data_IF_096954375078
#
_entry.id   IF_096954375078
#
_cell.length_a   1.000
_cell.length_b   1.000
_cell.length_c   1.000
_cell.angle_alpha   90.00
_cell.angle_beta   90.00
_cell.angle_gamma   90.00
#
_symmetry.space_group_name_H-M   'P 1'
#
loop_
_entity.id
_entity.type
_entity.pdbx_description
1 polymer ?
#
# COMPACT_ATOMS: atom_id res chain seq x y z
N UNK A 1 7.80 -19.85 -31.18
CA UNK A 1 7.10 -21.00 -30.28
C UNK A 1 5.84 -21.47 -30.89
N UNK A 2 5.81 -22.68 -31.12
CA UNK A 2 4.76 -23.50 -31.39
C UNK A 2 4.00 -24.04 -30.34
N UNK A 3 2.80 -24.22 -30.48
CA UNK A 3 2.00 -24.73 -29.31
C UNK A 3 0.66 -25.81 -29.66
N UNK A 4 1.22 -26.72 -29.18
CA UNK A 4 0.22 -27.88 -29.58
C UNK A 4 -0.69 -28.68 -28.59
N UNK A 5 -2.10 -29.20 -29.01
CA UNK A 5 -2.88 -29.77 -27.87
C UNK A 5 -3.12 -31.14 -28.35
N UNK A 6 -3.22 -32.11 -27.39
CA UNK A 6 -3.77 -33.37 -27.25
C UNK A 6 -5.34 -33.37 -27.15
N UNK A 7 -6.24 -33.88 -28.08
CA UNK A 7 -7.97 -33.46 -27.80
C UNK A 7 -7.97 -34.50 -26.54
N UNK A 8 -7.56 -35.44 -25.86
CA UNK A 8 -7.87 -36.71 -25.50
C UNK A 8 -6.96 -36.11 -23.51
N UNK A 9 -6.64 -35.10 -23.47
CA UNK A 9 -6.42 -34.83 -22.22
C UNK A 9 -5.96 -33.21 -22.18
N UNK A 10 -6.57 -32.59 -21.18
CA UNK A 10 -6.94 -31.47 -20.76
C UNK A 10 -5.62 -30.07 -20.21
N UNK A 11 -4.69 -31.48 -19.64
CA UNK A 11 -3.61 -31.01 -18.23
C UNK A 11 -2.52 -31.06 -18.65
N UNK A 12 -1.77 -32.08 -20.06
CA UNK A 12 -0.35 -32.11 -20.56
C UNK A 12 -0.20 -31.27 -21.60
N UNK A 13 0.46 -29.98 -21.33
CA UNK A 13 1.32 -29.02 -21.98
C UNK A 13 2.42 -29.38 -22.08
N UNK A 14 3.10 -29.47 -23.04
CA UNK A 14 3.97 -30.48 -23.47
C UNK A 14 4.91 -28.43 -24.49
N UNK A 15 6.00 -28.54 -24.13
CA UNK A 15 7.05 -27.00 -24.47
C UNK A 15 8.03 -27.66 -25.00
N UNK A 16 7.97 -27.38 -26.17
CA UNK A 16 9.77 -27.68 -27.12
C UNK A 16 9.88 -26.20 -27.97
N UNK A 17 11.21 -25.83 -27.50
CA UNK A 17 11.54 -25.10 -28.54
C UNK A 17 12.25 -25.29 -29.81
N UNK A 18 11.47 -25.30 -30.16
CA UNK A 18 11.85 -25.53 -32.46
C UNK A 18 12.57 -24.27 -33.10
N UNK A 19 13.81 -24.63 -33.68
CA UNK A 19 14.44 -23.65 -34.13
C UNK A 19 13.74 -23.33 -35.21
N UNK A 20 13.15 -23.98 -36.15
CA UNK A 20 12.51 -23.45 -37.60
C UNK A 20 10.91 -24.24 -37.36
N UNK A 21 10.10 -23.37 -37.60
CA UNK A 21 8.75 -23.50 -38.46
C UNK A 21 9.00 -24.65 -39.59
N UNK A 22 9.77 -24.84 -40.43
CA UNK A 22 9.30 -25.36 -41.81
C UNK A 22 10.34 -26.82 -41.26
N UNK A 23 10.80 -27.17 -40.42
CA UNK A 23 11.19 -28.51 -40.04
C UNK A 23 10.46 -29.22 -39.24
N UNK A 24 9.37 -27.93 -38.68
CA UNK A 24 8.37 -28.61 -37.86
C UNK A 24 7.06 -29.58 -38.83
N UNK A 25 7.01 -28.90 -39.79
CA UNK A 25 5.52 -28.96 -40.84
C UNK A 25 5.87 -29.84 -41.33
N UNK A 26 7.29 -30.48 -41.71
CA UNK A 26 7.76 -31.39 -43.09
C UNK A 26 7.90 -32.66 -42.41
N UNK A 27 8.58 -32.64 -41.26
CA UNK A 27 9.53 -33.63 -40.45
C UNK A 27 8.84 -34.35 -39.34
N UNK A 28 8.33 -33.13 -38.32
CA UNK A 28 7.73 -33.58 -37.06
C UNK A 28 6.60 -33.73 -37.15
N UNK A 29 5.51 -33.25 -37.96
CA UNK A 29 3.92 -33.29 -37.90
C UNK A 29 3.63 -34.75 -38.57
N UNK A 30 4.30 -35.28 -39.67
CA UNK A 30 3.96 -36.32 -40.36
C UNK A 30 4.24 -37.76 -38.99
N UNK A 31 4.96 -37.57 -38.52
CA UNK A 31 5.88 -38.53 -37.76
C UNK A 31 4.82 -38.86 -36.35
N UNK A 32 4.18 -37.54 -35.72
CA UNK A 32 3.58 -37.28 -34.62
C UNK A 32 1.87 -37.96 -34.89
N UNK A 33 1.70 -37.43 -36.64
CA UNK A 33 0.34 -38.11 -37.01
C UNK A 33 0.44 -39.73 -37.06
N UNK A 34 1.41 -40.46 -36.79
CA UNK A 34 1.28 -41.76 -37.62
C UNK A 34 0.81 -42.70 -36.53
N UNK A 35 2.00 -41.69 -35.48
CA UNK A 35 1.96 -42.47 -33.94
C UNK A 35 0.55 -42.30 -33.37
N UNK A 36 0.04 -40.98 -33.25
CA UNK A 36 -1.24 -41.05 -32.51
C UNK A 36 -2.29 -40.76 -33.43
N UNK A 37 -3.10 -41.47 -33.65
CA UNK A 37 -4.68 -41.29 -34.60
C UNK A 37 -5.37 -39.69 -34.17
N UNK A 38 -4.89 -38.90 -33.52
CA UNK A 38 -5.05 -37.65 -33.57
C UNK A 38 -4.91 -36.04 -34.15
N UNK A 39 -6.21 -35.81 -35.04
CA UNK A 39 -5.85 -34.08 -35.56
C UNK A 39 -5.55 -33.59 -35.03
N UNK A 40 -4.41 -33.04 -34.93
CA UNK A 40 -3.82 -31.76 -34.42
C UNK A 40 -4.32 -30.51 -35.07
N UNK A 41 -4.70 -29.70 -34.51
CA UNK A 41 -5.01 -28.36 -35.21
C UNK A 41 -3.78 -27.57 -34.51
N UNK A 42 -2.21 -26.41 -35.31
CA UNK A 42 -1.61 -26.20 -35.34
C UNK A 42 -2.20 -24.43 -35.26
N UNK A 43 -1.93 -23.88 -34.50
CA UNK A 43 -2.13 -22.16 -34.07
C UNK A 43 -1.03 -21.62 -34.49
N UNK A 44 -0.91 -20.87 -35.08
CA UNK A 44 0.24 -20.19 -35.88
C UNK A 44 0.58 -18.89 -34.78
N UNK A 45 0.71 -18.25 -33.94
CA UNK A 45 0.44 -16.67 -33.39
C UNK A 45 2.12 -16.62 -33.75
N UNK A 46 1.89 -15.80 -35.06
CA UNK A 46 3.05 -14.68 -35.85
C UNK A 46 2.65 -13.45 -34.96
N UNK A 47 3.75 -13.32 -34.27
CA UNK A 47 3.84 -12.06 -32.85
C UNK A 47 4.79 -11.46 -34.02
N UNK A 48 3.84 -10.40 -35.00
CA UNK A 48 4.13 -9.40 -35.99
C UNK A 48 4.80 -8.34 -35.41
N UNK A 49 5.24 -7.17 -35.76
CA UNK A 49 6.21 -5.95 -34.91
C UNK A 49 4.93 -5.14 -35.19
N UNK A 50 3.83 -5.28 -35.60
CA UNK A 50 2.77 -3.97 -35.87
C UNK A 50 1.97 -3.73 -34.46
N UNK A 51 2.08 -5.11 -33.26
CA UNK A 51 0.89 -4.70 -32.19
C UNK A 51 1.81 -3.53 -31.26
N UNK A 52 3.00 -3.71 -31.55
CA UNK A 52 3.55 -2.51 -30.23
C UNK A 52 3.70 -1.38 -31.00
N UNK A 53 3.44 -1.35 -32.28
CA UNK A 53 3.20 -0.10 -32.91
C UNK A 53 1.73 0.18 -32.66
N UNK A 54 0.85 -0.51 -32.98
CA UNK A 54 -0.25 -0.03 -32.89
C UNK A 54 -0.90 0.50 -31.28
N UNK A 55 -0.45 -0.33 -30.44
CA UNK A 55 -0.52 0.11 -29.31
C UNK A 55 0.28 1.78 -28.87
N UNK A 56 1.47 1.95 -28.95
CA UNK A 56 2.03 3.01 -29.11
C UNK A 56 1.13 4.58 -29.65
N UNK A 57 0.67 4.50 -30.83
CA UNK A 57 -0.23 5.05 -31.64
C UNK A 57 -1.23 5.28 -30.73
N UNK A 58 -1.95 4.20 -30.80
CA UNK A 58 -2.76 4.46 -29.89
C UNK A 58 -3.00 5.23 -28.74
N UNK A 59 -2.31 5.26 -27.66
CA UNK A 59 -1.87 5.93 -26.39
C UNK A 59 -1.58 7.29 -26.77
N UNK A 60 -0.38 7.43 -28.10
CA UNK A 60 -0.17 8.92 -28.26
C UNK A 60 -1.19 9.95 -29.18
N UNK A 61 -2.27 9.53 -29.54
CA UNK A 61 -3.41 10.32 -29.62
C UNK A 61 -4.07 10.66 -28.20
N UNK A 62 -3.93 9.98 -27.66
CA UNK A 62 -4.95 10.25 -25.94
C UNK A 62 -3.49 11.40 -25.46
N UNK A 63 -2.71 11.40 -24.95
CA UNK A 63 -1.82 11.76 -24.53
C UNK A 63 -1.34 13.47 -25.34
N UNK A 64 -1.84 13.41 -26.25
CA UNK A 64 -1.02 14.53 -27.43
C UNK A 64 -1.74 15.38 -27.08
N UNK A 65 -3.66 15.31 -26.87
CA UNK A 65 -4.24 16.49 -26.36
C UNK A 65 -4.33 16.76 -25.21
N UNK A 66 -4.03 15.81 -24.38
CA UNK A 66 -4.01 16.15 -22.83
C UNK A 66 -2.65 17.26 -21.79
N UNK A 67 -1.83 17.46 -23.44
CA UNK A 67 -0.60 17.86 -22.50
C UNK A 67 -0.45 19.04 -23.60
N UNK A 68 -1.36 19.08 -24.97
CA UNK A 68 -1.10 20.45 -25.44
C UNK A 68 -2.48 21.54 -25.39
N UNK A 69 -3.41 20.92 -24.80
CA UNK A 69 -4.72 21.69 -25.12
C UNK A 69 -4.22 22.53 -23.90
N UNK A 70 -3.31 22.51 -22.70
CA UNK A 70 -3.41 23.66 -21.53
C UNK A 70 -2.51 24.36 -22.14
N UNK A 71 -1.43 23.90 -22.87
CA UNK A 71 -0.55 24.67 -23.52
C UNK A 71 -1.10 25.58 -24.66
N UNK A 72 -1.57 25.77 -25.26
CA UNK A 72 -2.89 26.22 -26.54
C UNK A 72 -3.71 27.80 -25.81
N UNK A 73 -4.10 27.23 -25.07
CA UNK A 73 -5.04 27.65 -23.16
C UNK A 73 -4.53 28.92 -22.93
N UNK A 74 -3.03 28.68 -22.61
CA UNK A 74 -1.71 30.03 -22.04
C UNK A 74 -1.34 30.16 -23.00
N UNK A 75 -1.15 30.10 -24.01
CA UNK A 75 -0.19 31.15 -25.75
C UNK A 75 -1.04 32.09 -25.79
N UNK A 76 -2.58 31.32 -26.03
CA UNK A 76 -4.03 32.39 -26.51
C UNK A 76 -4.99 33.60 -25.43
N UNK A 77 -4.27 32.55 -24.14
CA UNK A 77 -4.66 33.78 -23.08
C UNK A 77 -4.21 34.99 -22.50
N UNK A 78 -3.25 35.41 -23.86
CA UNK A 78 -2.71 37.17 -22.74
C UNK A 78 -3.68 38.13 -23.15
N UNK A 79 -4.61 38.75 -22.24
CA UNK A 79 -5.48 39.78 -22.28
C UNK A 79 -4.20 40.69 -22.79
N UNK A 80 -4.60 41.78 -23.97
CA UNK A 80 -4.31 42.60 -23.98
C UNK A 80 -5.04 43.53 -23.59
N UNK A 81 -5.93 43.91 -22.43
CA UNK A 81 -6.38 44.64 -21.88
C UNK A 81 -5.77 44.68 -20.18
N UNK A 82 -5.16 46.16 -20.30
CA UNK A 82 -4.73 46.67 -19.37
C UNK A 82 -5.81 46.83 -18.03
N UNK A 83 -5.61 46.62 -16.98
CA UNK A 83 -6.08 47.32 -15.80
C UNK A 83 -5.57 46.48 -14.19
N UNK A 84 -5.37 47.28 -13.68
CA UNK A 84 -4.25 46.73 -12.42
C UNK A 84 -5.42 46.55 -11.31
N UNK A 85 -5.78 45.21 -11.11
CA UNK A 85 -6.50 44.78 -9.82
C UNK A 85 -5.25 44.17 -9.20
N UNK A 86 -4.95 44.76 -7.78
CA UNK A 86 -4.84 43.78 -6.32
C UNK A 86 -5.75 43.10 -6.16
N UNK A 87 -5.69 41.64 -6.58
CA UNK A 87 -6.03 40.39 -5.44
C UNK A 87 -4.84 39.31 -5.94
N UNK A 88 -4.87 39.66 -4.61
CA UNK A 88 -3.91 37.51 -3.99
C UNK A 88 -2.81 37.08 -4.88
N UNK A 89 -1.62 37.68 -3.75
CA UNK A 89 -0.08 37.04 -4.09
C UNK A 89 -0.54 35.60 -3.50
N UNK A 90 -0.49 34.49 -4.15
CA UNK A 90 0.02 33.50 -3.00
C UNK A 90 -1.24 32.36 -2.93
N UNK A 91 -1.15 31.68 -4.08
CA UNK A 91 -1.58 29.82 -3.73
C UNK A 91 -1.81 29.20 -4.70
N UNK A 92 -0.11 29.09 -5.05
CA UNK A 92 -0.04 27.74 -6.16
C UNK A 92 1.38 26.86 -5.33
N UNK A 93 1.05 26.16 -4.19
CA UNK A 93 1.90 25.33 -3.62
C UNK A 93 1.13 24.15 -3.29
N UNK A 94 0.35 22.92 -3.88
CA UNK A 94 -0.21 22.25 -3.14
C UNK A 94 0.01 21.08 -3.86
N UNK A 95 0.57 20.54 -4.81
CA UNK A 95 0.81 19.76 -5.82
C UNK A 95 2.06 19.50 -5.90
N UNK A 96 2.77 18.79 -4.57
CA UNK A 96 4.28 18.24 -5.00
C UNK A 96 4.58 17.18 -3.64
N UNK A 97 4.56 16.28 -3.24
CA UNK A 97 5.25 15.73 -1.88
C UNK A 97 4.73 15.69 -0.73
N UNK A 98 3.11 14.77 -0.39
CA UNK A 98 2.80 14.41 0.42
C UNK A 98 2.58 12.58 0.94
N UNK A 99 4.25 12.48 0.82
CA UNK A 99 4.48 11.25 1.91
C UNK A 99 3.29 11.61 3.34
N UNK A 100 2.37 10.46 3.45
CA UNK A 100 1.82 10.68 3.87
C UNK A 100 2.59 10.30 5.38
N UNK A 101 2.96 11.50 6.48
CA UNK A 101 3.58 10.70 7.48
C UNK A 101 2.40 11.40 8.90
N UNK A 102 2.61 9.63 8.72
CA UNK A 102 1.15 9.59 10.09
C UNK A 102 1.26 10.72 10.41
N UNK A 103 0.17 11.84 11.14
CA UNK A 103 0.35 12.66 11.93
C UNK A 103 -0.17 12.07 13.45
N UNK A 104 0.91 11.61 14.52
CA UNK A 104 0.27 11.20 15.64
C UNK A 104 -0.07 12.40 15.88
N UNK A 105 -1.43 12.53 16.55
CA UNK A 105 -1.65 13.95 16.94
C UNK A 105 -1.62 13.49 19.00
N UNK A 106 -0.87 13.63 19.31
CA UNK A 106 -0.90 13.49 20.94
C UNK A 106 -2.49 14.01 21.33
N UNK A 107 -3.37 13.24 22.04
CA UNK A 107 -4.67 13.33 22.54
C UNK A 107 -4.71 13.27 24.23
N UNK A 108 -4.98 14.71 24.82
CA UNK A 108 -4.75 14.39 26.48
C UNK A 108 -6.05 13.41 26.32
N UNK A 109 -5.78 12.46 27.06
CA UNK A 109 -7.26 11.69 28.05
C UNK A 109 -7.75 12.45 29.07
N UNK A 110 -9.09 12.74 29.12
CA UNK A 110 -9.21 12.83 30.53
C UNK A 110 -10.58 11.88 31.24
N UNK A 111 -9.86 10.54 30.75
CA UNK A 111 -10.55 9.29 31.43
C UNK A 111 -9.69 9.09 33.10
N UNK A 112 -10.23 8.56 33.98
CA UNK A 112 -9.39 8.68 35.52
C UNK A 112 -10.09 6.59 35.37
N UNK A 113 -8.71 6.46 36.79
CA UNK A 113 -9.53 4.34 37.42
C UNK A 113 -10.80 4.84 37.76
N UNK A 114 -11.38 6.15 38.07
CA UNK A 114 -12.74 5.75 38.65
C UNK A 114 -14.04 5.24 37.69
N UNK A 115 -13.71 5.73 36.16
CA UNK A 115 -14.10 4.87 34.82
C UNK A 115 -14.37 3.62 34.37
N UNK A 116 -13.33 3.11 35.14
CA UNK A 116 -13.14 1.79 34.70
C UNK A 116 -13.73 0.85 35.71
N UNK A 117 -14.58 0.23 35.14
CA UNK A 117 -15.12 -0.79 36.53
C UNK A 117 -14.21 -2.15 36.51
N UNK A 118 -14.29 -2.48 37.51
CA UNK A 118 -13.36 -3.92 37.84
C UNK A 118 -11.66 -4.05 37.48
N UNK A 119 -11.51 -4.99 37.45
CA UNK A 119 -9.64 -5.07 36.71
C UNK A 119 -8.87 -4.65 38.06
N UNK A 120 -9.20 -4.86 38.64
CA UNK A 120 -8.71 -5.10 40.67
C UNK A 120 -6.91 -5.10 40.33
N UNK A 121 -6.79 -6.22 40.06
CA UNK A 121 -5.32 -6.52 39.79
C UNK A 121 -4.78 -6.05 38.78
N UNK A 122 -4.74 -5.70 37.95
CA UNK A 122 -4.38 -5.14 36.84
C UNK A 122 -4.08 -3.54 36.60
N UNK A 123 -5.35 -3.01 37.92
CA UNK A 123 -5.05 -1.51 38.18
C UNK A 123 -4.13 -1.78 38.94
N UNK A 124 -4.08 -2.25 40.14
CA UNK A 124 -2.79 -2.37 41.00
C UNK A 124 -1.23 -2.49 40.63
N UNK A 125 -1.17 -3.16 39.81
CA UNK A 125 0.15 -3.03 38.84
C UNK A 125 0.38 -1.98 38.19
N UNK A 126 -0.73 -1.25 37.56
CA UNK A 126 -0.49 -0.35 36.63
C UNK A 126 -0.14 0.87 37.44
N UNK A 127 -0.53 1.20 38.81
CA UNK A 127 -0.10 1.65 39.48
C UNK A 127 1.22 2.68 39.66
N UNK A 128 2.18 1.41 39.49
CA UNK A 128 3.51 1.74 39.46
C UNK A 128 4.02 2.41 38.13
N UNK A 129 3.51 2.50 37.49
CA UNK A 129 3.51 2.48 35.50
C UNK A 129 3.31 4.35 36.02
N UNK A 130 1.83 4.31 36.38
CA UNK A 130 1.18 6.11 36.61
C UNK A 130 2.53 6.64 37.03
N UNK A 131 2.82 5.98 38.47
CA UNK A 131 3.67 6.99 39.33
C UNK A 131 4.91 7.54 38.42
N UNK A 132 5.40 6.23 37.75
CA UNK A 132 6.74 6.67 37.02
C UNK A 132 6.53 7.49 35.99
N UNK A 133 5.03 7.08 35.15
CA UNK A 133 4.92 8.55 34.40
C UNK A 133 4.53 9.61 34.92
N UNK A 134 4.46 9.91 35.89
CA UNK A 134 4.08 11.37 36.69
C UNK A 134 5.45 11.30 36.68
N UNK A 135 6.84 11.11 37.62
CA UNK A 135 7.84 11.77 38.23
C UNK A 135 8.95 10.25 37.83
N UNK A 136 9.46 10.06 36.74
CA UNK A 136 10.34 9.38 36.54
C UNK A 136 11.72 9.47 37.03
N UNK A 137 11.97 10.72 38.10
CA UNK A 137 13.14 11.36 38.57
C UNK A 137 13.52 10.19 40.20
N UNK A 138 12.16 10.11 40.77
CA UNK A 138 12.23 9.40 41.87
C UNK A 138 12.79 7.98 41.50
N UNK A 139 12.67 7.46 40.64
CA UNK A 139 13.22 6.09 40.48
C UNK A 139 14.55 6.20 39.63
N UNK A 140 15.13 7.01 39.35
CA UNK A 140 16.53 7.46 38.61
C UNK A 140 17.35 7.72 40.30
N UNK A 141 16.59 8.02 41.37
CA UNK A 141 17.27 8.33 42.61
C UNK A 141 17.26 7.49 43.26
N UNK A 142 16.31 5.92 43.48
CA UNK A 142 16.39 4.92 44.16
C UNK A 142 17.24 3.71 43.37
N UNK A 143 17.93 4.28 42.06
CA UNK A 143 18.69 3.27 41.35
C UNK A 143 18.05 2.31 40.50
N UNK A 144 16.03 2.38 40.98
CA UNK A 144 15.53 1.23 40.11
C UNK A 144 15.27 1.18 38.44
N UNK A 145 15.40 -0.29 38.31
CA UNK A 145 15.34 -0.39 36.80
C UNK A 145 14.21 0.37 35.72
N UNK A 146 13.96 1.11 34.92
CA UNK A 146 12.73 1.49 34.48
C UNK A 146 12.14 0.40 33.61
N UNK A 147 10.76 0.74 33.64
CA UNK A 147 10.09 -0.35 32.84
C UNK A 147 10.47 0.06 31.85
N UNK A 148 10.31 -1.01 30.46
CA UNK A 148 10.67 -0.39 29.03
C UNK A 148 9.16 -0.57 28.48
N UNK A 149 7.96 -0.95 29.11
CA UNK A 149 6.68 -1.25 28.98
C UNK A 149 5.58 -1.99 28.94
N UNK A 150 4.23 -1.99 29.09
CA UNK A 150 3.31 -3.37 29.52
C UNK A 150 2.90 -3.96 28.07
N UNK A 151 2.77 -4.96 28.48
CA UNK A 151 1.89 -5.38 27.16
C UNK A 151 0.07 -6.03 28.17
N UNK A 152 -0.66 -5.83 27.95
CA UNK A 152 -2.41 -5.79 28.40
C UNK A 152 -2.71 -6.97 27.30
N UNK A 153 -3.10 -8.19 27.56
CA UNK A 153 -3.34 -9.20 27.06
C UNK A 153 -4.80 -9.64 27.49
N UNK A 154 -5.67 -10.57 26.72
CA UNK A 154 -6.91 -11.06 27.20
C UNK A 154 -8.12 -11.02 26.03
N UNK A 155 -9.54 -11.52 26.77
CA UNK A 155 -10.79 -11.62 25.19
C UNK A 155 -10.67 -9.93 25.03
N UNK A 156 -11.41 -10.13 23.82
CA UNK A 156 -11.79 -9.08 23.20
C UNK A 156 -13.07 -7.70 24.01
N UNK A 157 -12.92 -6.65 24.25
CA UNK A 157 -14.41 -6.23 24.83
C UNK A 157 -13.71 -6.25 26.51
N UNK A 158 -12.70 -6.10 26.86
CA UNK A 158 -13.09 -6.37 28.31
C UNK A 158 -12.49 -4.98 28.79
N UNK A 159 -12.09 -4.12 28.07
CA UNK A 159 -11.59 -2.34 28.48
C UNK A 159 -9.88 -2.45 28.55
N UNK A 160 -8.91 -2.93 27.74
CA UNK A 160 -7.44 -2.93 27.78
C UNK A 160 -7.56 -1.83 27.57
N UNK A 161 -8.02 -1.27 26.63
CA UNK A 161 -7.80 0.36 25.70
C UNK A 161 -8.08 1.33 26.73
N UNK A 162 -9.47 0.74 27.19
CA UNK A 162 -9.58 2.13 28.64
C UNK A 162 -9.21 2.05 29.28
N UNK A 163 -8.27 0.99 30.16
CA UNK A 163 -7.25 1.09 31.19
C UNK A 163 -5.99 1.93 30.75
N UNK A 164 -5.66 1.35 29.31
CA UNK A 164 -4.54 2.14 28.77
C UNK A 164 -5.29 4.00 28.69
N UNK A 165 -6.08 4.24 28.08
CA UNK A 165 -6.30 5.86 28.33
C UNK A 165 -7.23 6.37 29.84
N UNK A 166 -7.56 5.37 30.72
CA UNK A 166 -7.41 5.68 32.19
C UNK A 166 -5.66 5.88 33.01
N UNK A 167 -5.01 5.61 32.56
CA UNK A 167 -3.62 5.30 32.90
C UNK A 167 -3.32 6.63 32.99
N UNK A 168 -3.07 7.04 31.36
CA UNK A 168 -2.45 8.21 30.66
C UNK A 168 -3.60 9.37 31.41
N UNK A 169 -4.40 9.18 31.70
CA UNK A 169 -5.31 10.28 32.60
C UNK A 169 -4.79 10.25 33.89
N UNK A 170 -4.95 9.47 34.72
CA UNK A 170 -3.66 9.80 36.13
C UNK A 170 -2.39 10.23 36.35
N UNK A 171 -1.59 10.12 35.08
CA UNK A 171 -0.67 10.46 35.02
C UNK A 171 -0.49 11.88 34.20
N UNK A 172 -1.37 12.77 34.17
CA UNK A 172 -1.93 13.57 32.95
C UNK A 172 -0.57 13.40 31.90
N UNK A 173 -0.67 12.31 31.15
CA UNK A 173 0.42 12.18 30.73
C UNK A 173 -0.37 11.72 28.64
N UNK A 174 0.46 12.56 27.83
CA UNK A 174 -0.09 12.59 26.51
C UNK A 174 -0.42 11.25 26.01
N UNK A 175 -1.66 10.67 25.31
CA UNK A 175 -2.22 9.58 25.39
C UNK A 175 -1.52 9.22 23.24
N UNK A 176 -1.09 8.44 22.78
CA UNK A 176 -1.34 8.37 21.45
C UNK A 176 -1.35 6.92 21.54
N UNK A 177 -2.28 6.64 20.56
CA UNK A 177 -2.78 5.47 20.40
C UNK A 177 -2.72 5.14 18.58
N UNK A 178 -2.07 4.25 18.23
CA UNK A 178 -1.86 3.47 16.87
C UNK A 178 -2.03 2.22 16.91
N UNK A 179 -2.69 1.55 15.53
CA UNK A 179 -3.03 0.40 15.22
C UNK A 179 -1.37 0.00 14.33
N UNK A 180 -1.23 -1.65 14.86
CA UNK A 180 -0.39 -2.57 14.45
C UNK A 180 -0.57 -1.98 12.49
N UNK A 181 -1.48 -2.06 12.15
CA UNK A 181 -1.60 -2.25 10.39
C UNK A 181 -1.17 -0.70 10.13
N UNK A 182 -0.89 0.58 10.76
CA UNK A 182 -1.05 1.59 10.35
C UNK A 182 0.83 1.68 10.47
N UNK A 183 1.82 0.31 11.18
CA UNK A 183 3.14 0.77 11.01
C UNK A 183 3.18 -0.15 9.75
N UNK A 184 2.89 -1.04 9.15
CA UNK A 184 2.87 -1.80 8.07
C UNK A 184 3.40 -1.25 6.92
N UNK A 185 2.29 -0.09 6.65
CA UNK A 185 2.05 0.88 5.89
C UNK A 185 3.38 2.20 5.81
N UNK A 186 3.94 2.32 7.19
CA UNK A 186 5.31 3.15 7.09
C UNK A 186 6.60 2.34 7.20
N UNK A 187 6.70 1.39 7.59
CA UNK A 187 8.05 0.22 6.84
C UNK A 187 7.82 -0.67 5.63
N UNK A 188 7.27 -1.13 4.95
CA UNK A 188 7.08 -2.00 3.99
C UNK A 188 7.34 -1.35 2.56
N UNK A 189 7.50 0.00 2.63
CA UNK A 189 7.95 0.77 1.60
C UNK A 189 9.80 0.39 1.40
#
# INVERSE_FOLDING_TARGET
>A
YVQWYSKSSWFSRHYTTIPDVRYFDTIMLPEIQRQQEVEIETQYVFKSWSEWVVGALSIAVWVIPVFYIPLLINSYSRPIYSSPINAGMGKVNKAMGLRSSIHFSPTKSNLKFCDVVGMYEAKNEIVELVEFLSDASKFYQLGAQIPNGALLFGPPGVGKTLLAKAMAGEAKANFIACCGSDFVELYAG
#
